data_IF_704360359872
#
_entry.id   IF_704360359872
#
_cell.length_a   1.000
_cell.length_b   1.000
_cell.length_c   1.000
_cell.angle_alpha   90.00
_cell.angle_beta   90.00
_cell.angle_gamma   90.00
#
_symmetry.space_group_name_H-M   'P 1'
#
loop_
_entity.id
_entity.type
_entity.pdbx_description
1 polymer ?
#
# COMPACT_ATOMS: atom_id res chain seq x y z
N UNK A 1 -2.29 1.00 -14.67
CA UNK A 1 -2.88 0.12 -13.65
C UNK A 1 -4.52 0.82 -13.25
N UNK A 2 -3.35 1.93 -12.30
CA UNK A 2 -4.89 2.51 -11.50
C UNK A 2 -5.49 3.73 -12.32
N UNK A 3 -5.04 4.13 -13.42
CA UNK A 3 -5.73 5.38 -14.15
C UNK A 3 -7.18 5.02 -14.64
N UNK A 4 -7.65 4.07 -15.08
CA UNK A 4 -8.70 3.41 -15.14
C UNK A 4 -9.67 3.44 -14.43
N UNK A 5 -9.74 2.42 -12.96
CA UNK A 5 -9.94 2.03 -12.00
C UNK A 5 -10.70 3.16 -11.40
N UNK A 6 -10.09 4.26 -10.90
CA UNK A 6 -10.50 5.75 -10.42
C UNK A 6 -11.19 6.18 -11.18
N UNK A 7 -11.10 6.60 -12.13
CA UNK A 7 -11.46 7.55 -13.34
C UNK A 7 -13.00 6.84 -13.82
N UNK A 8 -13.23 5.27 -13.68
CA UNK A 8 -14.22 4.81 -14.33
C UNK A 8 -15.18 4.40 -13.28
N UNK A 9 -14.77 4.13 -12.33
CA UNK A 9 -15.92 3.91 -10.70
C UNK A 9 -16.57 5.44 -10.77
N UNK A 10 -15.69 6.39 -10.74
CA UNK A 10 -16.53 8.15 -10.86
C UNK A 10 -16.86 8.56 -11.68
N UNK A 11 -16.62 8.24 -12.86
CA UNK A 11 -17.17 8.56 -14.14
C UNK A 11 -18.43 8.39 -14.51
N UNK A 12 -19.07 7.02 -13.75
CA UNK A 12 -20.34 5.80 -13.84
C UNK A 12 -21.30 7.31 -12.79
N UNK A 13 -20.96 7.52 -12.03
CA UNK A 13 -21.68 7.98 -11.18
C UNK A 13 -22.10 9.59 -11.05
N UNK A 14 -21.45 9.93 -12.23
CA UNK A 14 -21.24 11.56 -12.60
C UNK A 14 -22.29 11.71 -13.69
N UNK A 15 -23.24 11.10 -14.15
CA UNK A 15 -23.84 11.32 -15.16
C UNK A 15 -24.79 11.94 -15.39
N UNK A 16 -25.40 12.21 -14.33
CA UNK A 16 -27.19 12.20 -13.18
C UNK A 16 -27.42 13.30 -12.48
N UNK A 17 -26.91 14.75 -12.67
CA UNK A 17 -27.39 15.59 -11.57
C UNK A 17 -27.79 16.96 -12.33
N UNK A 18 -29.43 16.54 -12.56
CA UNK A 18 -30.04 17.85 -12.98
C UNK A 18 -31.46 17.73 -13.16
N UNK A 19 -32.14 17.73 -12.22
CA UNK A 19 -33.58 17.66 -11.87
C UNK A 19 -34.38 18.16 -11.38
N UNK A 20 -34.98 18.93 -12.58
CA UNK A 20 -36.58 19.75 -12.33
C UNK A 20 -37.70 18.66 -13.84
N UNK A 21 -38.32 17.69 -13.42
CA UNK A 21 -39.21 17.63 -14.71
C UNK A 21 -39.83 16.60 -14.70
N UNK A 22 -41.14 16.37 -15.35
CA UNK A 22 -41.73 15.05 -15.38
C UNK A 22 -41.43 13.64 -15.60
N UNK A 23 -41.39 12.39 -15.08
CA UNK A 23 -40.70 11.29 -14.91
C UNK A 23 -40.25 10.80 -16.55
N UNK A 24 -40.86 10.93 -17.12
CA UNK A 24 -40.08 10.36 -18.78
C UNK A 24 -39.01 11.76 -19.14
N UNK A 25 -38.65 12.68 -18.53
CA UNK A 25 -38.02 13.78 -19.27
C UNK A 25 -36.75 13.48 -18.15
N UNK A 26 -37.06 13.19 -17.06
CA UNK A 26 -36.07 12.69 -15.86
C UNK A 26 -34.93 11.30 -16.13
N UNK A 27 -35.84 10.66 -17.05
CA UNK A 27 -35.45 9.26 -17.80
C UNK A 27 -34.50 9.45 -18.64
N UNK A 28 -35.18 10.46 -20.12
CA UNK A 28 -33.99 10.84 -20.81
C UNK A 28 -33.52 11.32 -20.68
N UNK A 29 -32.92 12.21 -19.73
CA UNK A 29 -31.71 13.12 -19.34
C UNK A 29 -31.17 12.17 -19.08
N UNK A 30 -31.43 11.30 -17.71
CA UNK A 30 -30.20 10.66 -17.49
C UNK A 30 -29.63 9.59 -18.16
N UNK A 31 -30.38 9.11 -19.26
CA UNK A 31 -29.84 8.14 -20.55
C UNK A 31 -28.68 8.77 -21.29
N UNK A 32 -29.17 10.51 -21.37
CA UNK A 32 -27.92 11.03 -22.40
C UNK A 32 -27.11 11.85 -21.31
N UNK A 33 -26.81 11.73 -20.00
CA UNK A 33 -25.91 12.31 -19.44
C UNK A 33 -24.74 10.99 -19.06
N UNK A 34 -25.93 9.77 -19.19
CA UNK A 34 -24.72 8.48 -18.60
C UNK A 34 -24.13 7.91 -20.14
N UNK A 35 -24.75 8.84 -21.21
CA UNK A 35 -24.55 8.47 -22.47
C UNK A 35 -23.17 8.97 -23.08
N UNK A 36 -23.40 10.64 -22.39
CA UNK A 36 -22.36 11.32 -22.63
C UNK A 36 -20.75 11.45 -21.89
N UNK A 37 -21.17 10.83 -20.46
CA UNK A 37 -20.03 10.35 -19.88
C UNK A 37 -19.30 9.23 -20.19
N UNK A 38 -20.15 8.16 -21.12
CA UNK A 38 -19.22 6.95 -21.74
C UNK A 38 -18.59 7.01 -23.13
N UNK A 39 -19.35 8.28 -23.72
CA UNK A 39 -18.79 8.88 -24.97
C UNK A 39 -17.52 9.84 -24.74
N UNK A 40 -17.21 10.67 -23.57
CA UNK A 40 -16.16 11.23 -23.69
C UNK A 40 -15.00 10.14 -22.91
N UNK A 41 -15.64 9.14 -22.48
CA UNK A 41 -14.40 7.93 -22.32
C UNK A 41 -13.14 6.96 -23.22
N UNK A 42 -14.76 7.04 -24.69
CA UNK A 42 -14.48 6.75 -25.80
C UNK A 42 -13.65 7.44 -26.56
N UNK A 43 -13.94 9.03 -26.34
CA UNK A 43 -12.82 10.19 -26.72
C UNK A 43 -11.34 10.04 -26.14
N UNK A 44 -11.37 9.61 -25.33
CA UNK A 44 -9.92 9.56 -24.86
C UNK A 44 -9.52 7.90 -24.90
N UNK A 45 -9.51 7.23 -26.01
CA UNK A 45 -9.25 6.28 -26.60
C UNK A 45 -9.48 5.09 -26.35
N UNK A 46 -10.19 4.33 -24.86
CA UNK A 46 -10.82 3.82 -24.54
C UNK A 46 -12.37 2.98 -25.41
N UNK A 47 -12.43 1.95 -25.09
CA UNK A 47 -13.89 1.51 -25.34
C UNK A 47 -14.58 1.07 -24.06
N UNK A 48 -16.16 1.84 -24.06
CA UNK A 48 -16.53 1.97 -23.10
C UNK A 48 -18.54 1.60 -23.63
N UNK A 49 -19.05 0.47 -23.08
CA UNK A 49 -20.49 0.57 -23.13
C UNK A 49 -21.25 0.18 -22.00
N UNK A 50 -22.59 0.29 -22.33
CA UNK A 50 -23.57 0.32 -20.82
C UNK A 50 -24.58 -0.57 -21.38
N UNK A 51 -25.36 -1.13 -20.40
CA UNK A 51 -27.20 -1.88 -21.17
C UNK A 51 -28.21 -0.85 -20.55
N UNK A 52 -29.12 -1.43 -19.98
CA UNK A 52 -30.54 -0.44 -19.76
C UNK A 52 -30.13 0.39 -18.74
N UNK A 53 -29.93 1.91 -18.86
CA UNK A 53 -30.34 2.67 -17.88
C UNK A 53 -31.94 3.33 -17.49
N UNK A 54 -32.14 3.36 -15.66
CA UNK A 54 -33.30 3.36 -15.69
C UNK A 54 -33.08 4.28 -14.24
N UNK A 55 -33.67 5.83 -14.61
CA UNK A 55 -34.08 6.41 -13.07
C UNK A 55 -35.36 6.53 -12.77
N UNK A 56 -35.56 6.55 -11.64
CA UNK A 56 -36.83 6.63 -10.81
C UNK A 56 -36.28 7.86 -10.07
N UNK A 57 -37.61 8.41 -10.73
CA UNK A 57 -37.73 10.24 -10.12
C UNK A 57 -37.89 10.50 -8.57
N UNK A 58 -39.09 9.69 -8.50
CA UNK A 58 -39.37 9.64 -6.83
C UNK A 58 -38.47 8.81 -5.75
N UNK A 59 -37.85 7.84 -5.75
CA UNK A 59 -36.65 7.40 -4.94
C UNK A 59 -35.61 8.05 -5.34
N UNK A 60 -35.34 8.92 -6.42
CA UNK A 60 -34.07 9.35 -7.08
C UNK A 60 -33.22 8.30 -6.99
N UNK A 61 -33.73 6.88 -7.31
CA UNK A 61 -32.88 5.88 -7.94
C UNK A 61 -31.86 5.94 -9.36
N UNK A 62 -31.18 6.16 -9.82
CA UNK A 62 -30.25 5.40 -10.91
C UNK A 62 -30.12 4.50 -11.12
N UNK A 63 -29.94 3.11 -11.96
CA UNK A 63 -29.58 2.16 -11.49
C UNK A 63 -28.90 2.47 -13.15
N UNK A 64 -27.46 1.47 -13.78
CA UNK A 64 -26.94 1.23 -15.22
C UNK A 64 -26.59 -0.19 -14.83
N UNK A 65 -26.73 -1.51 -15.69
CA UNK A 65 -26.80 -2.75 -15.90
C UNK A 65 -25.60 -2.80 -17.22
N UNK A 66 -24.45 -3.75 -16.87
CA UNK A 66 -23.46 -4.16 -17.97
C UNK A 66 -22.54 -3.40 -18.08
N UNK A 67 -21.93 -2.82 -17.34
CA UNK A 67 -20.84 -1.58 -17.75
C UNK A 67 -19.77 -2.45 -18.17
N UNK A 68 -19.33 -2.08 -19.33
CA UNK A 68 -17.86 -2.59 -19.67
C UNK A 68 -16.60 -1.75 -20.24
N UNK A 69 -15.92 -1.51 -19.74
CA UNK A 69 -14.73 -0.46 -20.05
C UNK A 69 -13.37 -1.34 -20.33
N UNK A 70 -12.63 -0.90 -21.36
CA UNK A 70 -11.56 -1.49 -21.61
C UNK A 70 -10.51 -0.42 -22.31
N UNK A 71 -9.12 -0.04 -21.91
CA UNK A 71 -8.15 0.88 -22.32
C UNK A 71 -7.68 0.66 -23.48
N UNK A 72 -7.07 1.67 -23.79
CA UNK A 72 -6.28 1.65 -25.01
C UNK A 72 -5.03 1.23 -24.89
N UNK A 73 -4.79 0.84 -23.84
CA UNK A 73 -3.60 0.25 -23.49
C UNK A 73 -3.44 -1.27 -24.58
N UNK A 74 -1.92 -1.26 -24.99
CA UNK A 74 -1.70 -2.76 -25.30
C UNK A 74 -0.60 -3.16 -24.22
N UNK A 75 -1.24 -4.75 -23.33
CA UNK A 75 -2.49 -5.45 -23.86
C UNK A 75 -3.47 -4.39 -23.09
N UNK A 76 -4.91 -4.87 -23.25
CA UNK A 76 -5.86 -3.42 -22.74
C UNK A 76 -6.15 -3.87 -21.20
N UNK A 77 -6.33 -2.99 -20.09
CA UNK A 77 -6.69 -3.28 -18.74
C UNK A 77 -8.39 -3.32 -19.18
N UNK A 78 -9.11 -4.13 -18.11
CA UNK A 78 -10.62 -4.25 -18.77
C UNK A 78 -11.28 -4.11 -17.38
N UNK A 79 -12.34 -3.80 -17.10
CA UNK A 79 -13.48 -3.93 -16.16
C UNK A 79 -14.89 -4.05 -16.56
N UNK A 80 -15.51 -5.08 -15.73
CA UNK A 80 -16.73 -5.36 -16.20
C UNK A 80 -17.67 -5.15 -14.87
N UNK A 81 -18.74 -4.60 -14.80
CA UNK A 81 -19.89 -4.05 -14.01
C UNK A 81 -20.77 -4.65 -13.99
N UNK A 82 -21.43 -5.80 -13.21
CA UNK A 82 -23.12 -6.13 -13.55
C UNK A 82 -23.91 -5.10 -13.37
N UNK A 83 -23.79 -4.18 -12.55
CA UNK A 83 -24.54 -3.28 -11.68
C UNK A 83 -23.61 -2.33 -11.04
N UNK A 84 -24.57 -0.52 -11.13
CA UNK A 84 -24.22 0.52 -10.43
C UNK A 84 -25.56 0.91 -10.14
N UNK A 85 -25.75 1.15 -8.87
CA UNK A 85 -27.30 2.07 -8.40
C UNK A 85 -26.68 2.69 -7.80
N UNK A 86 -27.37 3.71 -8.17
CA UNK A 86 -27.27 5.29 -7.28
C UNK A 86 -28.43 5.97 -6.23
N UNK A 87 -28.98 5.88 -4.95
CA UNK A 87 -29.84 5.98 -4.37
C UNK A 87 -29.70 7.56 -3.32
N UNK A 88 -30.97 8.09 -3.68
CA UNK A 88 -31.25 9.04 -2.80
C UNK A 88 -30.01 10.47 -3.46
N UNK A 89 -30.08 10.38 -5.05
CA UNK A 89 -29.16 11.17 -5.74
C UNK A 89 -29.40 12.89 -5.73
N UNK A 90 -29.07 13.34 -5.57
CA UNK A 90 -29.09 15.30 -5.67
C UNK A 90 -28.05 15.87 -6.21
N UNK A 91 -28.04 16.43 -7.07
CA UNK A 91 -27.37 17.41 -7.33
C UNK A 91 -27.20 19.08 -6.51
N UNK A 92 -26.66 19.39 -5.31
CA UNK A 92 -27.00 20.62 -4.60
C UNK A 92 -25.88 21.97 -5.16
N UNK A 93 -25.40 21.72 -6.45
CA UNK A 93 -24.72 23.14 -7.17
C UNK A 93 -24.19 22.33 -8.42
N UNK A 94 -23.64 23.25 -9.42
CA UNK A 94 -23.51 23.04 -10.94
C UNK A 94 -21.95 21.99 -10.72
N UNK A 95 -21.23 21.83 -9.44
CA UNK A 95 -20.14 21.24 -9.23
C UNK A 95 -20.24 19.94 -8.67
N UNK A 96 -21.01 20.00 -7.79
CA UNK A 96 -21.19 18.41 -6.90
C UNK A 96 -22.51 17.93 -6.93
N UNK A 97 -22.34 16.33 -6.61
CA UNK A 97 -23.19 15.36 -7.17
C UNK A 97 -22.93 14.84 -5.65
N UNK A 98 -24.59 14.62 -4.94
CA UNK A 98 -24.63 13.51 -3.43
C UNK A 98 -25.31 12.21 -4.11
N UNK A 99 -25.05 11.66 -2.83
CA UNK A 99 -25.79 10.02 -3.09
C UNK A 99 -26.00 9.61 -1.44
N UNK A 100 -27.17 8.71 -1.22
CA UNK A 100 -27.41 8.74 0.37
C UNK A 100 -26.62 7.20 0.02
N UNK A 101 -26.48 6.54 -0.95
CA UNK A 101 -25.88 4.85 -1.27
C UNK A 101 -25.62 4.92 -2.61
N UNK A 102 -24.26 4.63 -2.72
CA UNK A 102 -23.81 3.80 -4.37
C UNK A 102 -23.44 2.54 -3.89
N UNK A 103 -24.06 1.54 -4.90
CA UNK A 103 -23.94 -0.10 -4.76
C UNK A 103 -23.64 -0.41 -6.37
N UNK A 104 -22.31 -1.42 -6.02
CA UNK A 104 -21.73 -1.41 -7.59
C UNK A 104 -21.61 -2.77 -7.35
N UNK A 105 -22.26 -3.82 -8.02
CA UNK A 105 -22.07 -4.98 -8.22
C UNK A 105 -21.38 -6.29 -9.36
N UNK A 106 -21.31 -7.22 -8.97
CA UNK A 106 -19.98 -7.86 -9.90
C UNK A 106 -19.28 -7.47 -10.41
N UNK A 107 -18.23 -6.91 -9.75
CA UNK A 107 -17.17 -6.37 -10.33
C UNK A 107 -15.88 -6.95 -10.63
N UNK A 108 -15.69 -7.19 -12.20
CA UNK A 108 -14.28 -7.78 -13.12
C UNK A 108 -13.06 -6.77 -12.78
N UNK A 109 -12.42 -7.04 -12.75
CA UNK A 109 -11.24 -6.10 -13.47
C UNK A 109 -10.01 -7.37 -13.47
N UNK A 110 -9.27 -6.90 -14.79
CA UNK A 110 -8.20 -7.79 -15.57
C UNK A 110 -6.97 -6.42 -16.21
N UNK A 111 -5.87 -7.02 -16.25
CA UNK A 111 -4.96 -6.45 -16.75
C UNK A 111 -3.54 -7.14 -16.89
N UNK A 112 -2.99 -6.39 -17.58
CA UNK A 112 -1.72 -7.27 -17.56
C UNK A 112 -0.65 -6.03 -18.27
N UNK A 113 0.43 -6.51 -17.25
CA UNK A 113 1.82 -5.59 -16.97
C UNK A 113 2.83 -5.88 -18.11
N UNK A 114 3.13 -4.93 -18.70
CA UNK A 114 4.11 -5.98 -20.14
C UNK A 114 5.65 -5.76 -19.72
N UNK A 115 6.49 -6.31 -19.78
CA UNK A 115 7.83 -6.87 -19.88
C UNK A 115 8.69 -8.37 -19.69
N UNK A 116 9.12 -8.35 -19.98
CA UNK A 116 10.29 -9.82 -20.27
C UNK A 116 9.62 -11.33 -19.88
N UNK A 117 9.33 -10.74 -18.17
CA UNK A 117 8.00 -12.01 -17.65
C UNK A 117 6.29 -11.33 -17.75
N UNK A 118 5.26 -11.19 -18.93
CA UNK A 118 4.47 -10.34 -18.33
C UNK A 118 3.50 -10.84 -16.81
N UNK A 119 2.95 -10.01 -15.96
CA UNK A 119 2.61 -10.13 -14.70
C UNK A 119 0.99 -10.26 -15.44
N UNK A 120 0.01 -10.92 -15.36
CA UNK A 120 -1.66 -11.15 -15.62
C UNK A 120 -2.25 -10.87 -13.87
N UNK A 121 -2.76 -9.71 -13.95
CA UNK A 121 -4.01 -9.64 -12.40
C UNK A 121 -4.81 -9.87 -12.66
N UNK A 122 -5.54 -10.54 -11.90
CA UNK A 122 -7.79 -10.13 -11.97
C UNK A 122 -8.17 -10.03 -10.71
N UNK A 123 -9.47 -9.70 -10.37
CA UNK A 123 -9.65 -8.99 -9.19
C UNK A 123 -11.18 -9.66 -9.47
N UNK A 124 -11.98 -9.80 -8.45
CA UNK A 124 -13.32 -9.91 -8.51
C UNK A 124 -13.97 -9.74 -7.34
N UNK A 125 -14.77 -8.61 -7.18
CA UNK A 125 -15.58 -8.20 -6.11
C UNK A 125 -17.49 -8.50 -6.44
N UNK A 126 -17.77 -9.13 -5.34
CA UNK A 126 -19.41 -9.47 -5.83
C UNK A 126 -20.11 -8.12 -5.52
N UNK A 127 -19.52 -7.32 -4.38
CA UNK A 127 -20.14 -5.83 -4.09
C UNK A 127 -19.40 -5.20 -3.49
N UNK A 128 -19.75 -3.90 -3.54
CA UNK A 128 -19.11 -2.56 -3.20
C UNK A 128 -20.15 -1.13 -2.84
N UNK A 129 -20.00 -1.08 -1.63
CA UNK A 129 -21.20 0.16 -1.11
C UNK A 129 -20.46 0.84 -0.04
N UNK A 130 -21.18 2.49 -1.04
CA UNK A 130 -20.65 3.81 -0.40
C UNK A 130 -21.97 4.42 0.32
N UNK A 131 -21.65 4.43 1.34
CA UNK A 131 -22.37 5.54 2.49
C UNK A 131 -22.30 6.68 2.05
N UNK A 132 -23.47 7.96 2.11
CA UNK A 132 -23.32 9.46 2.10
C UNK A 132 -22.40 9.61 0.79
N UNK A 133 -22.18 9.50 0.32
CA UNK A 133 -20.78 10.29 -0.93
C UNK A 133 -21.79 11.15 -1.27
N UNK A 134 -20.83 12.39 -1.38
CA UNK A 134 -20.26 13.48 -2.17
C UNK A 134 -18.96 13.72 -2.94
N UNK A 135 -19.14 13.93 -3.73
CA UNK A 135 -18.40 14.80 -4.70
C UNK A 135 -18.35 15.72 -5.81
N UNK A 136 -17.12 15.59 -6.78
CA UNK A 136 -17.05 16.42 -7.87
C UNK A 136 -18.27 15.78 -8.76
N UNK A 137 -18.77 16.32 -9.84
CA UNK A 137 -19.54 16.18 -11.13
C UNK A 137 -18.79 16.02 -11.98
N UNK A 138 -17.69 15.98 -12.09
CA UNK A 138 -16.37 15.71 -12.87
C UNK A 138 -15.28 15.87 -12.38
N UNK A 139 -14.08 14.53 -12.63
CA UNK A 139 -13.14 14.82 -11.83
C UNK A 139 -11.81 15.05 -13.32
N UNK A 140 -11.50 16.25 -12.43
CA UNK A 140 -9.97 16.70 -13.51
C UNK A 140 -9.04 15.36 -14.24
N UNK A 141 -9.21 15.53 -15.38
CA UNK A 141 -8.41 14.38 -16.45
C UNK A 141 -6.90 14.25 -15.56
N UNK A 142 -6.21 12.92 -15.60
CA UNK A 142 -4.63 12.88 -15.38
C UNK A 142 -4.46 12.87 -16.39
N UNK A 143 -3.13 13.78 -16.86
CA UNK A 143 -2.65 14.06 -18.25
C UNK A 143 -2.14 12.87 -19.06
N UNK A 144 -2.56 13.03 -20.71
CA UNK A 144 -1.61 11.91 -20.84
C UNK A 144 0.28 11.95 -20.76
N UNK A 145 0.88 10.88 -20.63
CA UNK A 145 2.01 10.91 -20.51
C UNK A 145 2.54 11.60 -19.28
N UNK A 146 1.55 11.51 -18.06
CA UNK A 146 2.34 11.74 -16.77
C UNK A 146 3.01 11.16 -16.30
N UNK A 147 4.10 11.66 -15.78
CA UNK A 147 4.96 10.20 -14.52
C UNK A 147 4.33 9.83 -13.71
N UNK A 148 4.90 8.52 -12.73
CA UNK A 148 4.07 8.07 -11.54
C UNK A 148 3.53 8.76 -10.84
N UNK A 149 4.47 9.77 -10.63
CA UNK A 149 4.52 10.44 -9.35
C UNK A 149 2.96 12.12 -9.43
N UNK A 150 3.09 12.53 -10.50
CA UNK A 150 2.01 13.27 -11.23
C UNK A 150 0.88 12.05 -11.18
N UNK A 151 0.52 11.43 -11.86
CA UNK A 151 -0.27 10.06 -11.87
C UNK A 151 -0.70 10.01 -10.39
N UNK A 152 0.20 9.94 -9.44
CA UNK A 152 -0.53 9.55 -7.99
C UNK A 152 -1.09 10.53 -7.55
N UNK A 153 -0.39 12.12 -7.47
CA UNK A 153 -0.74 13.37 -6.82
C UNK A 153 -1.94 13.87 -7.58
N UNK A 154 -2.54 13.34 -8.88
CA UNK A 154 -3.70 13.59 -9.27
C UNK A 154 -4.53 12.61 -8.89
N UNK A 155 -4.61 11.17 -8.83
CA UNK A 155 -5.29 10.43 -8.04
C UNK A 155 -5.92 10.50 -6.29
N UNK A 156 -4.76 11.35 -6.18
CA UNK A 156 -4.69 12.09 -4.20
C UNK A 156 -5.55 13.41 -4.40
N UNK A 157 -5.54 13.82 -5.36
CA UNK A 157 -6.40 15.12 -5.25
C UNK A 157 -8.13 14.90 -5.84
N UNK A 158 -8.21 13.97 -6.35
CA UNK A 158 -9.50 13.26 -6.64
C UNK A 158 -10.29 12.55 -5.48
N UNK A 159 -8.75 11.84 -5.18
CA UNK A 159 -9.11 11.32 -3.44
C UNK A 159 -9.97 12.29 -2.60
N UNK A 160 -9.19 13.24 -2.72
CA UNK A 160 -9.32 14.56 -1.85
C UNK A 160 -10.81 15.42 -2.28
N UNK A 161 -10.82 15.46 -2.79
CA UNK A 161 -12.31 16.35 -3.46
C UNK A 161 -13.68 15.04 -3.13
N UNK A 162 -13.55 13.86 -2.52
CA UNK A 162 -14.53 13.54 -2.04
C UNK A 162 -15.04 12.69 -0.33
N UNK A 163 -16.18 12.67 -0.30
CA UNK A 163 -16.36 12.09 1.04
C UNK A 163 -17.50 11.25 0.82
N UNK A 164 -17.34 10.83 2.01
CA UNK A 164 -18.44 9.34 2.29
C UNK A 164 -18.61 9.19 3.63
N UNK A 165 -19.53 8.46 4.33
CA UNK A 165 -19.36 7.97 5.76
C UNK A 165 -18.71 6.45 5.51
N UNK A 166 -18.85 5.80 5.00
CA UNK A 166 -18.47 4.54 4.52
C UNK A 166 -17.98 4.00 3.48
N UNK A 167 -16.86 3.09 3.15
CA UNK A 167 -16.91 2.25 1.82
C UNK A 167 -17.08 0.87 2.39
N UNK A 168 -17.77 -0.18 1.89
CA UNK A 168 -17.78 -1.43 2.52
C UNK A 168 -17.59 -2.52 1.23
N UNK A 169 -16.71 -3.70 0.99
CA UNK A 169 -16.39 -4.61 0.21
C UNK A 169 -16.29 -5.53 1.42
N UNK A 170 -17.55 -6.52 1.42
CA UNK A 170 -17.66 -7.96 2.02
C UNK A 170 -16.23 -8.82 1.66
N UNK A 171 -15.95 -8.89 0.37
CA UNK A 171 -15.13 -9.94 -0.36
C UNK A 171 -14.65 -9.03 -1.69
N UNK A 172 -12.87 -9.64 -1.37
CA UNK A 172 -12.56 -10.04 -2.89
C UNK A 172 -11.56 -10.98 -2.71
N UNK A 173 -11.63 -11.27 -4.08
CA UNK A 173 -10.82 -12.21 -4.85
C UNK A 173 -10.08 -12.13 -6.23
N UNK A 174 -8.47 -12.05 -5.95
CA UNK A 174 -7.82 -12.32 -6.61
C UNK A 174 -7.01 -12.93 -7.55
N UNK A 175 -6.36 -13.27 -8.69
CA UNK A 175 -5.33 -14.07 -9.02
C UNK A 175 -3.95 -12.69 -9.68
N UNK A 176 -2.93 -13.34 -10.08
CA UNK A 176 -1.63 -13.08 -10.23
C UNK A 176 -0.85 -13.85 -10.88
N UNK A 177 -0.46 -13.88 -12.04
CA UNK A 177 -0.03 -14.79 -12.91
C UNK A 177 1.47 -14.06 -13.50
N UNK A 178 2.37 -14.99 -13.86
CA UNK A 178 3.64 -14.21 -14.18
C UNK A 178 4.81 -13.75 -13.28
N UNK A 179 5.51 -12.61 -13.88
CA UNK A 179 6.84 -11.88 -13.37
C UNK A 179 7.43 -13.04 -13.14
N UNK A 180 9.12 -11.93 -12.73
CA UNK A 180 10.54 -12.87 -12.90
C UNK A 180 10.83 -13.71 -11.68
N UNK A 181 10.15 -14.10 -10.94
CA UNK A 181 10.06 -15.11 -9.97
C UNK A 181 8.85 -15.46 -8.76
N UNK A 182 7.69 -15.06 -9.48
CA UNK A 182 6.63 -15.69 -9.26
C UNK A 182 5.69 -17.03 -9.75
N UNK A 183 5.62 -17.74 -9.14
CA UNK A 183 4.51 -18.72 -9.81
C UNK A 183 3.14 -18.36 -9.78
N UNK A 184 2.22 -18.71 -10.16
CA UNK A 184 0.95 -18.26 -9.77
C UNK A 184 0.54 -18.06 -8.32
N UNK A 185 0.02 -17.05 -8.02
CA UNK A 185 -0.72 -16.41 -6.61
C UNK A 185 -1.78 -16.26 -6.61
N UNK A 186 -3.12 -16.80 -5.85
CA UNK A 186 -3.81 -16.10 -5.24
C UNK A 186 -4.38 -15.43 -4.39
N UNK A 187 -5.18 -15.20 -3.93
CA UNK A 187 -5.66 -14.09 -2.90
C UNK A 187 -7.06 -13.37 -2.54
N UNK A 188 -7.33 -13.47 -1.27
CA UNK A 188 -8.35 -12.87 -0.90
C UNK A 188 -8.59 -12.02 -0.12
N UNK A 189 -9.47 -10.86 -0.03
CA UNK A 189 -9.82 -9.63 1.35
C UNK A 189 -10.74 -10.11 1.86
N UNK A 190 -11.69 -10.10 3.26
CA UNK A 190 -12.88 -10.46 3.50
C UNK A 190 -12.53 -8.85 4.41
N UNK A 191 -14.21 -8.15 4.63
CA UNK A 191 -15.05 -7.68 5.79
C UNK A 191 -13.91 -5.85 5.46
N UNK A 192 -13.66 -5.71 4.33
CA UNK A 192 -12.91 -4.32 4.11
C UNK A 192 -14.26 -2.94 4.77
N UNK A 193 -13.78 -2.73 5.47
CA UNK A 193 -14.66 -0.75 5.76
C UNK A 193 -13.30 0.09 5.74
N UNK A 194 -14.11 1.28 5.38
CA UNK A 194 -13.38 2.68 5.51
C UNK A 194 -14.18 3.63 5.89
N UNK A 195 -14.11 4.09 6.70
CA UNK A 195 -14.69 4.84 7.19
C UNK A 195 -14.28 6.57 7.61
N UNK A 196 -15.46 7.15 7.55
CA UNK A 196 -14.92 8.71 7.79
C UNK A 196 -13.98 9.59 7.00
N UNK A 197 -14.33 8.88 5.17
CA UNK A 197 -13.71 9.81 3.77
C UNK A 197 -14.02 11.24 3.96
N UNK A 198 -13.18 12.34 3.84
CA UNK A 198 -12.68 13.52 3.88
C UNK A 198 -12.06 14.38 3.54
N UNK A 199 -11.70 15.04 2.69
CA UNK A 199 -10.77 16.13 1.93
C UNK A 199 -9.58 15.31 2.13
N UNK A 200 -9.61 13.77 1.23
CA UNK A 200 -8.08 13.09 1.41
C UNK A 200 -7.90 12.10 2.78
N UNK A 201 -8.61 12.49 3.69
CA UNK A 201 -8.38 11.44 5.07
C UNK A 201 -9.54 10.43 5.34
N UNK A 202 -8.76 9.66 5.98
CA UNK A 202 -9.66 8.34 6.28
C UNK A 202 -9.81 8.42 8.07
N UNK A 203 -10.96 8.41 8.51
CA UNK A 203 -11.06 8.09 9.91
C UNK A 203 -10.33 6.53 10.62
N UNK A 204 -11.31 5.47 9.93
CA UNK A 204 -10.43 4.02 9.51
C UNK A 204 -10.68 3.63 8.69
N UNK A 205 -9.52 2.61 8.82
CA UNK A 205 -9.78 1.19 7.37
C UNK A 205 -9.56 0.05 7.93
N UNK A 206 -9.99 -0.51 7.92
CA UNK A 206 -10.63 -2.10 8.16
C UNK A 206 -10.37 -3.24 7.35
N UNK A 207 -9.62 -4.18 7.82
CA UNK A 207 -10.05 -5.72 6.96
C UNK A 207 -9.71 -6.34 7.85
N UNK A 208 -11.07 -7.51 7.85
CA UNK A 208 -11.01 -8.76 8.50
C UNK A 208 -9.79 -9.64 8.38
N UNK A 209 -10.16 -9.75 7.45
CA UNK A 209 -8.70 -10.66 6.85
C UNK A 209 -8.24 -10.79 5.60
N UNK A 210 -6.97 -10.78 5.65
CA UNK A 210 -5.90 -10.68 4.52
C UNK A 210 -5.89 -12.60 4.20
N UNK A 211 -5.64 -13.44 3.31
CA UNK A 211 -5.04 -14.62 2.66
C UNK A 211 -4.32 -14.89 1.47
N UNK A 212 -3.87 -15.41 1.17
CA UNK A 212 -2.76 -15.61 -0.25
C UNK A 212 -2.65 -16.86 -0.06
N UNK A 213 -2.35 -17.52 -1.39
CA UNK A 213 -1.73 -18.57 -1.67
C UNK A 213 -0.68 -18.24 -2.79
N UNK A 214 0.76 -18.81 -2.55
CA UNK A 214 1.59 -18.50 -4.09
C UNK A 214 2.20 -19.63 -3.82
N UNK A 215 2.84 -20.27 -5.37
CA UNK A 215 3.49 -21.20 -5.60
C UNK A 215 5.05 -20.80 -6.32
N UNK A 216 6.17 -20.08 -5.36
CA UNK A 216 7.37 -19.59 -5.55
C UNK A 216 8.15 -20.77 -6.87
N UNK A 217 8.92 -20.39 -7.51
CA UNK A 217 9.27 -21.11 -8.22
C UNK A 217 11.05 -21.24 -7.80
N UNK A 218 11.37 -22.43 -7.32
CA UNK A 218 12.70 -22.12 -6.81
C UNK A 218 13.76 -22.40 -8.03
N UNK A 219 14.93 -22.19 -7.49
CA UNK A 219 15.99 -22.31 -8.50
C UNK A 219 16.48 -24.01 -9.32
N UNK A 220 15.61 -24.88 -8.45
CA UNK A 220 16.12 -26.35 -8.49
C UNK A 220 14.78 -27.04 -9.69
N UNK A 221 13.60 -25.97 -10.09
CA UNK A 221 12.84 -26.27 -10.79
C UNK A 221 11.19 -27.10 -9.48
N UNK A 222 11.17 -27.32 -8.39
CA UNK A 222 10.62 -27.42 -7.39
C UNK A 222 10.29 -26.09 -7.00
N UNK A 223 8.90 -26.50 -7.06
CA UNK A 223 7.77 -25.43 -6.66
C UNK A 223 7.23 -25.47 -5.03
N UNK A 224 7.33 -24.31 -4.30
CA UNK A 224 7.01 -24.88 -2.94
C UNK A 224 5.45 -23.89 -2.40
N UNK A 225 4.70 -24.66 -2.43
CA UNK A 225 3.09 -24.20 -1.82
C UNK A 225 3.52 -23.48 -0.81
N UNK A 226 3.07 -21.91 -0.94
CA UNK A 226 2.87 -20.87 0.82
C UNK A 226 1.32 -20.34 0.60
N UNK A 227 1.00 -21.12 1.72
CA UNK A 227 -0.31 -20.21 2.28
C UNK A 227 -0.13 -19.43 3.31
N UNK A 228 -0.98 -18.18 3.26
CA UNK A 228 -0.76 -17.50 4.71
C UNK A 228 -2.14 -16.79 4.83
N UNK A 229 -2.35 -15.89 5.57
CA UNK A 229 -3.05 -15.26 6.76
C UNK A 229 -3.04 -13.99 7.47
N UNK A 230 -3.37 -12.90 7.28
CA UNK A 230 -3.44 -11.66 8.31
C UNK A 230 -4.79 -11.32 9.10
N UNK A 231 -4.79 -11.37 10.28
CA UNK A 231 -5.83 -11.09 10.66
C UNK A 231 -6.27 -9.66 11.24
N UNK A 232 -7.47 -8.87 11.04
CA UNK A 232 -7.51 -7.98 12.16
C UNK A 232 -6.75 -6.60 11.75
N UNK A 233 -6.53 -6.18 10.31
CA UNK A 233 -5.87 -5.21 10.16
C UNK A 233 -6.41 -3.89 10.29
N UNK A 234 -6.07 -3.35 10.86
CA UNK A 234 -6.92 -1.91 11.04
C UNK A 234 -5.85 -0.64 11.28
N UNK A 235 -6.35 0.31 10.66
CA UNK A 235 -5.43 1.68 10.19
C UNK A 235 -6.90 2.98 10.98
N UNK A 236 -5.80 3.83 11.83
CA UNK A 236 -6.69 5.08 11.76
C UNK A 236 -6.18 6.06 11.67
N UNK A 237 -6.65 7.22 11.54
CA UNK A 237 -6.36 8.82 10.78
C UNK A 237 -5.29 9.17 9.67
N UNK A 238 -5.73 8.15 8.71
CA UNK A 238 -5.07 8.34 7.21
C UNK A 238 -4.74 9.14 6.78
N UNK A 239 -3.96 10.09 6.52
CA UNK A 239 -3.91 10.82 5.55
C UNK A 239 -3.09 11.19 4.18
N UNK A 240 -4.02 10.93 3.16
CA UNK A 240 -3.44 10.87 1.80
C UNK A 240 -2.77 11.89 1.01
N UNK A 241 -2.76 13.11 1.78
CA UNK A 241 -2.28 14.48 1.27
C UNK A 241 -0.74 14.43 1.90
N UNK A 242 -0.43 13.42 2.90
CA UNK A 242 0.49 13.50 3.83
C UNK A 242 1.73 12.85 2.76
N UNK A 243 1.03 12.14 2.07
CA UNK A 243 1.85 10.89 1.03
C UNK A 243 2.15 12.02 -0.39
N UNK A 244 1.05 12.87 -0.65
CA UNK A 244 1.20 13.90 -1.84
C UNK A 244 2.60 14.73 -1.38
N UNK A 245 2.50 15.12 0.45
CA UNK A 245 3.64 16.15 0.84
C UNK A 245 4.98 15.97 0.67
N UNK A 246 5.02 14.37 0.75
CA UNK A 246 6.18 13.57 0.52
C UNK A 246 6.89 13.42 -0.89
N UNK A 247 6.19 13.63 -2.10
CA UNK A 247 6.10 13.43 -3.09
C UNK A 247 6.51 14.49 -4.15
N UNK A 248 6.06 15.60 -3.33
CA UNK A 248 5.83 17.33 -4.31
C UNK A 248 7.25 17.58 -3.74
N UNK A 249 7.77 18.22 -4.90
CA UNK A 249 9.29 18.52 -4.56
C UNK A 249 9.04 20.45 -4.26
N UNK A 250 7.75 20.80 -4.21
CA UNK A 250 7.50 21.94 -3.64
C UNK A 250 7.11 21.70 -1.59
N UNK A 251 6.93 20.92 -1.11
CA UNK A 251 7.01 20.65 0.01
C UNK A 251 8.42 20.17 0.45
N UNK A 252 8.67 19.69 -0.25
CA UNK A 252 10.46 19.65 -0.10
C UNK A 252 11.30 20.86 0.83
N UNK A 253 10.95 22.15 0.57
CA UNK A 253 11.05 23.50 0.98
C UNK A 253 10.78 23.72 2.23
N UNK A 254 9.57 23.06 2.77
CA UNK A 254 8.87 23.20 3.92
C UNK A 254 8.71 22.58 5.07
N UNK A 255 9.86 22.57 6.12
CA UNK A 255 9.98 22.05 7.29
C UNK A 255 8.98 21.54 8.24
N UNK A 256 8.03 21.31 7.78
CA UNK A 256 6.44 20.75 8.35
C UNK A 256 6.69 19.10 8.14
N UNK A 257 6.20 18.76 9.75
CA UNK A 257 6.01 16.98 9.69
C UNK A 257 4.68 16.55 9.16
N UNK A 258 4.17 15.74 9.02
CA UNK A 258 3.17 15.20 8.03
C UNK A 258 2.79 14.17 8.41
N UNK A 259 1.95 13.54 9.42
CA UNK A 259 1.25 12.77 9.90
C UNK A 259 0.55 11.65 9.13
N UNK A 260 1.05 10.75 7.93
CA UNK A 260 0.42 9.72 7.51
C UNK A 260 -0.57 8.69 8.01
N UNK A 261 -0.29 8.63 9.10
CA UNK A 261 -1.29 7.48 10.06
C UNK A 261 -1.35 8.00 11.55
N UNK A 262 -2.28 7.47 12.00
CA UNK A 262 -2.32 7.93 13.68
C UNK A 262 -1.88 6.30 14.13
N UNK A 263 -2.87 5.31 14.05
CA UNK A 263 -2.48 3.99 14.41
C UNK A 263 -2.94 2.86 13.38
N UNK A 264 -1.60 1.82 14.03
CA UNK A 264 -1.94 0.62 12.65
C UNK A 264 -1.96 -0.66 13.85
N UNK A 265 -3.17 -1.73 13.69
CA UNK A 265 -2.88 -2.43 14.90
C UNK A 265 -3.01 -3.83 13.15
N UNK A 266 -2.24 -5.13 13.99
CA UNK A 266 -2.80 -6.03 13.27
C UNK A 266 -3.37 -7.52 13.73
N UNK A 267 -3.85 -8.31 14.07
CA UNK A 267 -3.88 -9.32 14.24
C UNK A 267 -2.78 -10.68 14.14
N UNK A 268 -3.56 -12.24 13.69
CA UNK A 268 -2.50 -12.92 13.64
C UNK A 268 -2.05 -12.88 12.35
N UNK A 269 -0.65 -13.14 12.18
CA UNK A 269 -0.30 -13.66 10.70
C UNK A 269 0.48 -14.56 11.11
N UNK A 270 0.20 -15.92 9.82
CA UNK A 270 0.05 -17.11 9.76
C UNK A 270 0.62 -17.72 8.17
N UNK A 271 1.93 -18.03 8.19
CA UNK A 271 2.43 -18.52 7.01
C UNK A 271 2.86 -20.34 6.97
N UNK A 272 2.28 -20.80 6.13
CA UNK A 272 2.76 -22.41 6.31
C UNK A 272 3.06 -22.61 5.11
N UNK A 273 4.24 -23.29 4.42
CA UNK A 273 5.20 -24.20 3.42
C UNK A 273 4.83 -25.67 3.20
N UNK A 274 4.76 -26.44 2.43
CA UNK A 274 4.89 -27.45 2.16
C UNK A 274 6.42 -28.03 1.85
N UNK A 275 7.45 -27.25 2.10
CA UNK A 275 8.58 -27.41 2.59
C UNK A 275 8.79 -27.60 3.92
N UNK A 276 7.29 -27.40 5.11
CA UNK A 276 7.46 -27.89 6.22
C UNK A 276 7.99 -26.61 7.38
N UNK A 277 8.10 -25.23 6.88
CA UNK A 277 8.22 -24.06 7.09
C UNK A 277 6.89 -23.59 8.13
N UNK A 278 6.79 -23.61 8.91
CA UNK A 278 5.44 -22.75 9.49
C UNK A 278 6.14 -21.25 9.78
N UNK A 279 5.20 -20.32 10.26
CA UNK A 279 5.55 -19.09 10.57
C UNK A 279 3.84 -18.37 11.80
N UNK A 280 4.43 -17.93 12.78
CA UNK A 280 2.87 -17.53 13.42
C UNK A 280 3.41 -16.41 14.10
N UNK A 281 3.19 -15.10 13.60
CA UNK A 281 3.33 -14.18 14.63
C UNK A 281 2.02 -13.77 15.38
N UNK A 282 2.08 -12.89 16.49
CA UNK A 282 0.51 -12.50 16.82
C UNK A 282 0.06 -11.31 16.77
N UNK A 283 0.94 -10.74 16.19
CA UNK A 283 0.63 -9.20 15.63
C UNK A 283 1.69 -8.44 15.25
N UNK A 284 1.39 -7.09 14.65
CA UNK A 284 1.88 -6.09 14.89
C UNK A 284 1.36 -4.69 14.87
N UNK A 285 1.60 -3.90 15.87
CA UNK A 285 1.09 -2.69 16.04
C UNK A 285 2.54 -1.48 15.85
N UNK A 286 2.01 0.16 15.39
CA UNK A 286 2.44 1.15 15.45
C UNK A 286 1.49 2.39 16.05
N UNK A 287 2.16 3.25 16.30
CA UNK A 287 1.32 4.65 17.26
C UNK A 287 0.90 5.68 16.17
N UNK A 288 2.42 5.55 15.37
CA UNK A 288 2.20 6.65 14.68
C UNK A 288 3.46 6.76 13.66
N UNK A 289 2.84 6.62 12.07
CA UNK A 289 4.12 7.24 10.97
C UNK A 289 4.01 8.94 10.51
N UNK A 290 4.82 9.52 10.60
CA UNK A 290 4.97 10.86 9.97
C UNK A 290 5.89 10.86 9.19
N UNK A 291 6.14 11.37 8.33
CA UNK A 291 7.24 12.22 7.07
C UNK A 291 7.75 13.35 7.31
N UNK A 292 8.71 14.39 7.19
CA UNK A 292 9.14 15.34 6.86
C UNK A 292 9.62 15.62 5.36
N UNK A 293 9.27 16.12 4.44
CA UNK A 293 9.41 16.12 3.11
C UNK A 293 11.05 16.49 2.85
N UNK A 294 11.15 17.81 3.25
CA UNK A 294 12.55 18.36 3.61
C UNK A 294 13.79 17.57 3.72
N UNK A 295 12.90 17.15 4.54
CA UNK A 295 14.62 15.98 5.26
C UNK A 295 14.89 14.57 4.24
N UNK A 296 13.21 14.18 3.93
CA UNK A 296 13.01 12.61 3.30
C UNK A 296 13.33 13.21 2.02
N UNK A 297 13.41 14.03 1.00
CA UNK A 297 13.96 14.15 -0.02
C UNK A 297 13.45 13.12 -1.29
N UNK A 298 11.83 12.49 -1.34
CA UNK A 298 12.00 11.38 -1.99
C UNK A 298 11.70 11.48 -2.83
N UNK A 299 11.65 12.75 -3.80
CA UNK A 299 11.46 12.78 -5.23
C UNK A 299 13.21 12.60 -5.45
N UNK A 300 14.17 13.04 -5.23
CA UNK A 300 15.46 12.90 -5.33
C UNK A 300 16.03 11.92 -5.21
N UNK A 301 15.46 10.96 -4.35
CA UNK A 301 15.63 9.89 -3.84
C UNK A 301 15.32 8.75 -5.19
N UNK A 302 14.15 8.87 -5.45
CA UNK A 302 13.61 8.43 -6.95
C UNK A 302 14.12 8.38 -7.92
N UNK A 303 15.02 9.93 -8.43
CA UNK A 303 16.25 10.16 -9.40
C UNK A 303 17.10 9.76 -9.43
N UNK A 304 17.83 9.69 -8.13
CA UNK A 304 18.95 8.49 -8.24
C UNK A 304 19.33 7.20 -8.12
N UNK A 305 17.80 6.52 -8.46
CA UNK A 305 17.73 5.12 -8.01
C UNK A 305 18.39 4.77 -9.78
N UNK A 306 19.46 3.96 -10.22
CA UNK A 306 19.52 3.33 -11.49
C UNK A 306 18.36 2.85 -12.38
N UNK A 307 18.52 3.42 -13.48
CA UNK A 307 17.54 2.68 -14.37
C UNK A 307 17.25 1.34 -15.13
N UNK A 308 18.40 0.93 -14.84
CA UNK A 308 18.64 -0.76 -14.62
C UNK A 308 19.55 -1.38 -13.30
N UNK A 309 19.68 -2.32 -13.42
CA UNK A 309 19.88 -3.09 -12.22
C UNK A 309 20.71 -4.04 -12.67
N UNK A 310 21.64 -4.13 -14.01
CA UNK A 310 22.52 -4.28 -14.68
C UNK A 310 23.75 -4.27 -14.64
N UNK A 311 23.41 -2.36 -14.15
CA UNK A 311 24.95 -1.73 -14.01
C UNK A 311 25.14 -1.61 -12.69
N UNK A 312 26.15 -1.32 -12.18
CA UNK A 312 26.85 -1.99 -10.83
C UNK A 312 27.03 -0.47 -10.89
N UNK A 313 26.44 0.60 -9.59
CA UNK A 313 26.64 1.95 -9.26
C UNK A 313 28.06 2.41 -9.18
N UNK A 314 28.41 3.53 -9.88
CA UNK A 314 30.30 3.75 -9.65
C UNK A 314 30.47 4.13 -8.21
N UNK A 315 31.79 4.06 -7.41
CA UNK A 315 31.73 4.76 -6.24
C UNK A 315 30.87 5.70 -5.74
N UNK A 316 30.83 6.95 -6.78
CA UNK A 316 30.38 8.43 -6.95
C UNK A 316 28.91 8.32 -6.15
N UNK A 317 28.08 7.64 -7.52
CA UNK A 317 26.57 7.12 -7.25
C UNK A 317 26.17 6.50 -6.16
N UNK A 318 27.34 5.00 -5.76
CA UNK A 318 26.92 4.45 -4.27
C UNK A 318 26.87 5.43 -3.30
N UNK A 319 27.89 6.51 -3.10
CA UNK A 319 28.00 7.67 -1.96
C UNK A 319 26.61 8.53 -2.21
N UNK A 320 26.01 9.05 -3.02
CA UNK A 320 24.96 9.94 -3.40
C UNK A 320 23.83 9.40 -3.32
N UNK A 321 23.95 7.90 -2.97
CA UNK A 321 22.04 7.03 -3.10
C UNK A 321 22.45 7.01 -1.20
N UNK A 322 23.59 6.24 -0.74
CA UNK A 322 23.59 6.36 0.47
C UNK A 322 23.27 7.34 1.37
N UNK A 323 23.63 8.83 0.91
CA UNK A 323 23.10 10.09 1.49
C UNK A 323 21.80 10.44 1.55
N UNK A 324 21.47 10.16 0.09
CA UNK A 324 19.83 10.08 0.20
C UNK A 324 18.98 8.99 0.97
N UNK A 325 19.69 7.86 1.35
CA UNK A 325 19.17 6.71 2.23
C UNK A 325 18.99 7.41 3.30
N UNK A 326 19.96 7.86 3.89
CA UNK A 326 19.85 8.68 4.98
C UNK A 326 19.13 9.55 5.14
N UNK A 327 18.45 10.58 4.22
CA UNK A 327 17.02 11.26 4.36
C UNK A 327 16.11 10.87 4.87
N UNK A 328 15.89 9.56 4.35
CA UNK A 328 15.11 8.77 4.47
C UNK A 328 14.99 8.41 6.32
N UNK A 329 15.81 8.26 6.67
CA UNK A 329 15.60 8.02 8.50
C UNK A 329 15.77 9.55 8.94
N UNK A 330 16.18 10.54 8.63
CA UNK A 330 16.11 11.99 8.88
C UNK A 330 14.61 12.38 9.09
N UNK A 331 14.19 12.19 7.42
CA UNK A 331 12.95 12.62 7.19
C UNK A 331 11.28 11.51 7.62
N UNK A 332 11.87 10.52 8.20
CA UNK A 332 10.53 9.67 8.27
C UNK A 332 10.72 9.65 10.31
N UNK A 333 9.69 9.66 10.69
CA UNK A 333 9.15 9.33 12.53
C UNK A 333 8.47 7.89 12.37
N UNK A 334 8.28 6.82 13.22
CA UNK A 334 7.72 6.00 13.52
C UNK A 334 7.85 5.26 15.04
N UNK A 335 6.24 5.86 15.71
CA UNK A 335 6.62 5.40 16.85
C UNK A 335 5.34 4.43 17.34
N UNK A 336 6.63 3.56 18.32
CA UNK A 336 5.80 2.70 19.14
C UNK A 336 5.74 1.12 18.09
N UNK A 337 6.62 1.21 17.42
CA UNK A 337 6.33 -0.20 16.59
C UNK A 337 6.76 -1.40 17.20
N UNK A 338 5.65 -2.49 17.16
CA UNK A 338 6.00 -3.53 18.17
C UNK A 338 5.46 -4.73 17.16
N UNK A 339 6.23 -5.70 17.19
CA UNK A 339 6.41 -7.20 16.81
C UNK A 339 5.75 -8.19 17.71
N UNK A 340 5.07 -8.95 18.05
CA UNK A 340 5.09 -9.88 19.05
C UNK A 340 4.58 -11.64 18.93
N UNK A 341 5.42 -12.00 19.37
CA UNK A 341 4.69 -13.73 19.13
C UNK A 341 5.41 -14.47 18.23
N UNK A 342 6.69 -13.64 17.68
CA UNK A 342 6.87 -14.48 16.55
C UNK A 342 7.36 -15.73 16.99
N UNK A 343 6.77 -16.76 16.09
CA UNK A 343 7.48 -18.23 16.36
C UNK A 343 7.58 -18.80 14.53
N UNK A 344 8.93 -19.39 14.31
CA UNK A 344 9.23 -19.80 13.10
C UNK A 344 9.69 -21.60 13.50
N UNK A 345 8.72 -22.40 12.75
CA UNK A 345 8.93 -24.24 13.04
C UNK A 345 9.53 -24.41 11.38
N UNK A 346 11.10 -24.65 11.75
CA UNK A 346 11.95 -24.98 10.77
C UNK A 346 12.61 -26.58 10.93
N UNK A 347 12.67 -27.79 10.24
CA UNK A 347 13.44 -28.92 10.32
C UNK A 347 14.24 -29.14 11.43
N UNK A 348 14.86 -27.72 11.57
CA UNK A 348 16.27 -27.75 12.30
C UNK A 348 15.99 -27.45 13.69
N UNK A 349 14.55 -27.02 13.93
CA UNK A 349 13.73 -26.66 15.41
C UNK A 349 13.48 -25.15 15.09
N UNK A 350 12.37 -24.83 16.31
CA UNK A 350 11.37 -23.41 16.32
C UNK A 350 13.06 -22.34 17.00
N UNK A 351 12.41 -21.34 15.98
CA UNK A 351 13.04 -20.26 16.56
C UNK A 351 11.45 -19.13 17.02
N UNK A 352 11.83 -18.62 18.47
CA UNK A 352 10.80 -18.00 18.49
C UNK A 352 11.19 -16.28 19.36
N UNK A 353 10.60 -15.35 19.38
CA UNK A 353 10.72 -14.13 19.55
C UNK A 353 9.31 -13.40 20.30
N UNK A 354 9.82 -13.37 21.59
CA UNK A 354 8.60 -12.63 22.52
C UNK A 354 7.73 -11.46 21.55
N UNK A 355 9.10 -10.48 21.41
CA UNK A 355 9.02 -9.25 20.57
C UNK A 355 10.05 -8.69 20.33
N UNK A 356 9.31 -7.75 19.45
CA UNK A 356 10.75 -6.91 18.30
C UNK A 356 9.83 -5.18 18.52
N UNK A 357 10.40 -4.59 19.04
CA UNK A 357 10.41 -2.80 19.07
C UNK A 357 11.04 -1.97 18.42
N UNK A 358 10.14 -0.84 17.92
CA UNK A 358 11.30 -0.33 17.17
C UNK A 358 10.30 1.16 17.41
N UNK A 359 11.26 2.40 17.42
CA UNK A 359 11.18 3.46 17.29
C UNK A 359 11.84 4.30 16.38
N UNK A 360 11.88 5.52 15.61
CA UNK A 360 12.27 6.06 14.91
C UNK A 360 12.19 7.49 14.68
N UNK A 361 13.10 8.28 15.19
CA UNK A 361 12.80 9.40 15.31
C UNK A 361 14.21 10.57 14.98
N UNK A 362 14.10 11.43 13.91
CA UNK A 362 14.99 12.32 13.67
C UNK A 362 16.45 11.52 13.28
N UNK A 363 16.53 10.27 12.66
CA UNK A 363 17.65 9.72 12.13
C UNK A 363 17.58 8.82 13.06
N UNK A 364 17.95 8.93 14.59
CA UNK A 364 17.40 8.13 15.55
C UNK A 364 16.72 6.74 15.36
N UNK A 365 16.94 5.62 15.85
CA UNK A 365 16.42 4.66 16.25
C UNK A 365 16.61 4.15 17.56
N UNK A 366 15.33 3.54 18.38
CA UNK A 366 15.22 2.66 19.68
C UNK A 366 15.02 1.17 18.85
N UNK A 367 15.80 -0.04 18.97
CA UNK A 367 15.41 -1.04 18.79
C UNK A 367 15.88 -2.32 19.86
N UNK A 368 14.68 -2.89 20.18
CA UNK A 368 14.66 -3.82 21.05
C UNK A 368 14.52 -4.84 20.77
N UNK A 369 15.42 -6.62 21.34
CA UNK A 369 14.67 -7.80 21.16
C UNK A 369 14.30 -8.18 21.95
N UNK A 370 13.01 -8.92 22.21
CA UNK A 370 13.09 -9.26 23.97
C UNK A 370 12.35 -11.02 23.62
N UNK A 371 12.67 -12.15 24.29
CA UNK A 371 12.44 -12.93 24.77
C UNK A 371 12.93 -14.56 23.34
N UNK A 372 14.06 -14.01 23.21
CA UNK A 372 14.64 -14.58 21.71
C UNK A 372 14.76 -16.25 21.96
N UNK A 373 14.37 -17.13 21.68
CA UNK A 373 15.18 -18.57 22.11
C UNK A 373 15.03 -19.33 20.68
N UNK A 374 15.66 -19.82 20.31
CA UNK A 374 16.36 -20.81 19.46
C UNK A 374 17.49 -21.68 19.16
N UNK A 375 17.80 -22.36 18.19
CA UNK A 375 18.96 -23.34 18.13
C UNK A 375 20.08 -22.71 16.95
N UNK A 376 21.37 -22.82 17.78
CA UNK A 376 22.16 -23.20 17.09
C UNK A 376 23.08 -24.65 16.57
N UNK A 377 23.80 -24.38 15.56
CA UNK A 377 24.89 -25.79 15.40
C UNK A 377 25.07 -26.66 16.90
N UNK A 378 25.81 -25.72 17.70
CA UNK A 378 26.47 -25.96 19.05
C UNK A 378 24.91 -26.35 20.14
N UNK A 379 24.08 -26.01 19.98
CA UNK A 379 23.15 -26.18 20.75
C UNK A 379 21.96 -25.15 20.98
N UNK A 380 21.18 -24.78 22.30
CA UNK A 380 20.26 -23.86 22.72
C UNK A 380 20.94 -22.21 22.50
N UNK A 381 20.18 -21.46 21.86
CA UNK A 381 20.36 -20.03 22.06
C UNK A 381 19.55 -19.09 22.95
N UNK A 382 19.48 -18.58 24.48
CA UNK A 382 18.28 -17.83 24.51
C UNK A 382 19.09 -16.30 24.90
N UNK A 383 17.89 -15.51 24.31
CA UNK A 383 18.41 -14.11 25.10
C UNK A 383 17.08 -13.48 25.64
N UNK A 384 17.08 -12.99 27.01
CA UNK A 384 15.88 -12.23 27.53
C UNK A 384 15.80 -10.97 26.85
N UNK A 385 16.99 -10.12 26.86
CA UNK A 385 16.85 -8.59 25.98
C UNK A 385 17.91 -8.41 25.38
N UNK A 386 18.01 -8.04 24.05
CA UNK A 386 18.98 -6.92 23.48
C UNK A 386 18.49 -5.38 23.09
N UNK A 387 18.86 -4.44 23.16
CA UNK A 387 18.11 -3.28 22.92
C UNK A 387 19.76 -2.44 22.77
N UNK A 388 19.70 -1.53 21.49
CA UNK A 388 20.53 -0.78 20.88
C UNK A 388 19.44 0.61 21.29
N UNK A 389 19.93 2.05 22.17
CA UNK A 389 19.36 2.84 22.17
C UNK A 389 20.09 4.19 21.44
N UNK A 390 18.95 5.02 20.97
CA UNK A 390 19.50 6.00 20.36
C UNK A 390 20.36 6.04 19.06
N UNK A 391 20.52 4.70 18.34
CA UNK A 391 21.09 4.12 16.98
C UNK A 391 20.78 5.42 16.06
N UNK A 392 22.15 5.61 15.69
CA UNK A 392 22.02 6.93 14.88
C UNK A 392 21.80 6.21 13.40
N UNK A 393 20.65 5.61 12.82
CA UNK A 393 20.79 4.76 11.36
C UNK A 393 21.24 5.92 10.55
N UNK A 394 20.78 7.04 10.27
CA UNK A 394 21.28 8.35 9.16
C UNK A 394 22.80 8.01 9.09
N UNK A 395 23.70 8.63 10.38
CA UNK A 395 24.78 8.60 10.58
C UNK A 395 25.40 7.25 10.09
N UNK A 396 24.75 5.93 10.26
CA UNK A 396 25.36 4.75 10.04
C UNK A 396 25.51 5.08 8.36
N UNK A 397 24.30 5.46 7.48
CA UNK A 397 24.16 5.47 6.25
C UNK A 397 25.31 5.84 5.58
N UNK A 398 25.53 7.45 5.99
CA UNK A 398 26.31 8.35 5.65
C UNK A 398 27.89 8.32 5.97
N UNK A 399 27.92 7.63 7.19
CA UNK A 399 29.27 6.63 7.65
C UNK A 399 29.85 5.44 6.26
N UNK A 400 28.87 4.62 6.08
CA UNK A 400 29.08 3.99 4.78
C UNK A 400 29.17 4.44 3.69
N UNK A 401 28.56 5.55 3.07
CA UNK A 401 29.23 6.03 1.95
C UNK A 401 30.50 6.55 1.78
N UNK A 402 31.28 6.85 2.94
CA UNK A 402 32.64 7.04 2.87
C UNK A 402 33.57 5.43 2.43
N UNK A 403 33.06 4.68 2.45
CA UNK A 403 34.06 3.03 2.38
C UNK A 403 33.84 2.89 0.83
N UNK A 404 34.36 2.81 0.00
CA UNK A 404 34.46 1.80 -0.96
C UNK A 404 34.33 0.58 -0.85
N UNK A 405 33.40 -0.12 -1.68
CA UNK A 405 33.97 -1.67 -1.65
C UNK A 405 34.92 -2.24 -1.63
N UNK A 406 35.57 -3.01 -0.98
CA UNK A 406 37.10 -3.33 -0.52
C UNK A 406 37.99 -2.74 0.50
N UNK A 407 37.77 -1.60 0.69
CA UNK A 407 37.83 -0.72 1.58
C UNK A 407 37.65 -1.52 3.23
N UNK A 408 38.99 -1.72 3.53
CA UNK A 408 39.03 -2.00 5.12
C UNK A 408 38.96 -0.65 6.05
N UNK A 409 38.01 -0.75 6.60
CA UNK A 409 37.66 0.35 7.69
C UNK A 409 38.63 0.56 8.47
N UNK A 410 39.74 2.23 9.20
CA UNK A 410 40.66 2.33 10.09
C UNK A 410 40.37 1.92 11.05
N UNK A 411 41.18 1.24 12.60
CA UNK A 411 40.76 1.19 13.64
C UNK A 411 40.15 2.46 13.85
N UNK A 412 40.40 3.84 13.64
CA UNK A 412 39.90 4.66 14.25
C UNK A 412 37.82 5.32 13.70
N UNK A 413 37.52 4.32 12.51
CA UNK A 413 36.26 4.17 12.44
C UNK A 413 35.86 3.51 13.57
N UNK A 414 36.43 2.71 13.91
CA UNK A 414 35.29 1.61 15.14
C UNK A 414 34.91 2.81 16.03
N UNK A 415 35.79 3.98 16.58
CA UNK A 415 35.63 4.61 17.48
C UNK A 415 34.31 5.31 17.03
N UNK A 416 33.91 5.79 15.90
CA UNK A 416 33.12 6.68 14.89
C UNK A 416 31.61 5.56 15.46
N UNK A 417 31.86 4.28 15.15
CA UNK A 417 30.23 3.50 15.40
C UNK A 417 30.30 3.65 17.14
N UNK A 418 30.81 3.71 18.03
CA UNK A 418 30.59 3.77 19.14
C UNK A 418 29.73 5.44 19.33
N UNK A 419 29.83 6.07 18.34
CA UNK A 419 29.02 7.52 18.56
C UNK A 419 27.99 7.31 17.91
N UNK A 420 27.36 6.71 17.06
CA UNK A 420 26.28 6.26 16.61
C UNK A 420 25.14 5.61 17.97
N UNK A 421 25.76 5.35 18.83
CA UNK A 421 24.43 4.32 19.55
C UNK A 421 25.18 5.67 21.26
N UNK A 422 23.75 5.80 21.52
CA UNK A 422 23.85 6.40 23.05
C UNK A 422 23.65 4.86 24.29
N UNK A 423 23.02 3.62 23.77
CA UNK A 423 23.76 2.61 24.71
C UNK A 423 23.12 0.91 24.23
N UNK A 424 24.21 0.43 24.36
CA UNK A 424 23.68 -1.45 24.45
C UNK A 424 23.25 -1.72 25.42
N UNK A 425 21.60 -2.84 26.07
CA UNK A 425 21.04 -3.50 26.72
C UNK A 425 21.48 -4.48 26.48
N UNK A 426 22.27 -5.63 27.09
CA UNK A 426 21.91 -7.05 27.14
C UNK A 426 22.15 -7.96 28.35
N UNK A 427 20.59 -8.46 28.22
CA UNK A 427 20.05 -9.09 29.55
C UNK A 427 19.71 -10.75 29.04
N UNK A 428 20.49 -11.56 30.34
CA UNK A 428 19.90 -13.43 29.88
C UNK A 428 20.46 -13.80 28.88
N UNK A 429 21.70 -13.28 28.54
CA UNK A 429 22.00 -14.55 27.20
C UNK A 429 22.57 -15.97 27.62
N UNK A 430 22.17 -16.78 27.04
CA UNK A 430 22.81 -17.69 27.38
C UNK A 430 22.78 -18.63 25.73
N UNK A 431 24.31 -18.87 25.57
CA UNK A 431 24.63 -19.60 24.22
C UNK A 431 25.38 -20.80 24.97
N UNK A 432 26.03 -21.77 24.16
CA UNK A 432 26.02 -23.09 24.26
C UNK A 432 28.10 -22.77 24.19
N UNK A 433 28.44 -23.46 24.89
CA UNK A 433 30.01 -23.13 25.06
C UNK A 433 30.62 -24.31 24.57
N UNK A 434 31.66 -24.48 23.80
CA UNK A 434 32.53 -26.15 23.17
C UNK A 434 33.92 -25.29 24.41
N UNK A 435 34.08 -26.09 24.90
CA UNK A 435 34.98 -26.37 25.65
C UNK A 435 36.10 -26.74 24.45
N UNK A 436 36.90 -25.75 24.36
CA UNK A 436 38.19 -26.42 23.51
C UNK A 436 38.61 -25.24 22.47
N UNK A 437 37.78 -24.34 21.97
CA UNK A 437 37.91 -23.13 21.24
C UNK A 437 38.28 -21.84 21.72
N UNK A 438 39.62 -21.85 21.57
CA UNK A 438 39.92 -20.04 22.01
C UNK A 438 39.28 -19.04 21.40
N UNK A 439 39.03 -18.53 22.30
CA UNK A 439 38.17 -17.03 22.30
C UNK A 439 39.28 -16.36 21.31
#
# INVERSE_FOLDING_TARGET
MNRIVAGVLVAIVLGTAAFLGVPWYAQNRAEREVEASFAQIRQNGATASHGKVVFDLWTRKLSIADVKIESATQPPASITLGSVTATGLSQPDQEHVTAASLEVSDVAMAAQIPGPSPLRLSYKLPQLVVKDYAGPVRFAAIPAGATLVETYRALVQQFAAISAASITVPRTTGTMEGGPSAGPAEFSYSGLSVDQIKAGRIGSYKLDELAFTMSPQQPAGKTDKMQGRITDIVHHDVDANAIVAALDPDAAKDDRTYRVYGRVTTGAYEVNSDSGVRMRMDGISADEFSVRPSRLQLPALIAALPASTAVQPTPEQTRELMDKIAGIYDGMALRNAEMRGLSIETPQGPIKLAALRFDLRDGKSDIAVEGFDGRSPNGPVKLGRFALKGFDLAGLMRLGSKYSPGTKPAPADAVVLFKLLDGIELKALTAPYKAGDKP
#
